data_IF_015741418401
#
_entry.id   IF_015741418401
#
_cell.length_a   1.000
_cell.length_b   1.000
_cell.length_c   1.000
_cell.angle_alpha   90.00
_cell.angle_beta   90.00
_cell.angle_gamma   90.00
#
_symmetry.space_group_name_H-M   'P 1'
#
loop_
_entity.id
_entity.type
_entity.pdbx_description
1 polymer ?
#
# COMPACT_ATOMS: atom_id res chain seq x y z
N UNK A 1 -2.03 16.54 -9.26
CA UNK A 1 -1.96 15.55 -10.07
C UNK A 1 -3.55 16.03 -10.80
N UNK A 2 -3.31 15.95 -12.14
CA UNK A 2 -4.48 16.76 -12.92
C UNK A 2 -5.53 15.02 -13.69
N UNK A 3 -5.12 13.67 -13.53
CA UNK A 3 -5.52 12.74 -13.85
C UNK A 3 -4.63 11.58 -13.46
N UNK A 4 -5.87 10.37 -13.04
CA UNK A 4 -4.76 8.57 -13.29
C UNK A 4 -4.96 8.25 -14.22
N UNK A 5 -3.59 7.63 -14.73
CA UNK A 5 -3.24 6.28 -15.65
C UNK A 5 -3.70 5.44 -15.30
N UNK A 6 -4.24 4.39 -15.52
CA UNK A 6 -4.80 3.28 -15.46
C UNK A 6 -4.43 2.55 -16.48
N UNK A 7 -3.88 1.25 -16.61
CA UNK A 7 -4.18 0.03 -17.48
C UNK A 7 -5.39 -0.53 -17.95
N UNK A 8 -4.90 -0.61 -19.64
CA UNK A 8 -6.25 -0.57 -19.99
C UNK A 8 -7.15 -1.86 -19.27
N UNK A 9 -6.50 -2.86 -18.78
CA UNK A 9 -7.48 -3.97 -18.04
C UNK A 9 -8.12 -3.57 -16.95
N UNK A 10 -7.39 -2.55 -16.26
CA UNK A 10 -8.80 -2.10 -15.19
C UNK A 10 -9.38 -1.10 -15.62
N UNK A 11 -9.16 -0.10 -16.55
CA UNK A 11 -9.39 1.32 -17.33
C UNK A 11 -10.95 0.80 -17.56
N UNK A 12 -11.42 -0.46 -18.09
CA UNK A 12 -12.49 -1.27 -17.98
C UNK A 12 -13.40 -1.33 -17.10
N UNK A 13 -12.87 -2.19 -16.10
CA UNK A 13 -13.67 -2.21 -15.01
C UNK A 13 -13.75 -0.55 -13.78
N UNK A 14 -12.92 0.06 -13.68
CA UNK A 14 -13.13 1.62 -12.68
C UNK A 14 -13.75 2.29 -13.43
N UNK A 15 -14.17 2.42 -14.95
CA UNK A 15 -14.43 3.69 -16.01
C UNK A 15 -15.85 4.26 -15.38
N UNK A 16 -16.61 3.71 -14.69
CA UNK A 16 -17.79 3.93 -13.82
C UNK A 16 -17.22 4.68 -12.80
N UNK A 17 -16.59 4.48 -12.16
CA UNK A 17 -15.67 5.45 -11.04
C UNK A 17 -15.13 6.61 -11.34
N UNK A 18 -14.67 6.68 -12.47
CA UNK A 18 -13.55 7.67 -13.04
C UNK A 18 -14.23 9.02 -14.16
N UNK A 19 -14.29 10.02 -14.55
CA UNK A 19 -14.35 10.79 -15.40
C UNK A 19 -13.19 11.29 -16.30
N UNK A 20 -13.79 11.18 -17.51
CA UNK A 20 -12.51 11.28 -18.50
C UNK A 20 -12.52 12.39 -18.45
N UNK A 21 -11.17 13.06 -18.42
CA UNK A 21 -10.40 13.93 -18.66
C UNK A 21 -10.92 14.64 -20.26
N UNK A 22 -11.30 15.88 -20.15
CA UNK A 22 -11.85 16.98 -21.06
C UNK A 22 -10.58 16.51 -22.15
N UNK A 23 -10.04 16.32 -23.38
CA UNK A 23 -9.33 16.97 -24.13
C UNK A 23 -8.72 18.30 -24.08
N UNK A 24 -9.49 19.32 -23.52
CA UNK A 24 -9.67 20.81 -23.47
C UNK A 24 -8.78 21.09 -22.00
N UNK A 25 -9.17 20.37 -21.41
CA UNK A 25 -8.25 20.19 -19.90
C UNK A 25 -7.08 20.01 -20.05
N UNK A 26 -6.51 19.08 -20.72
CA UNK A 26 -4.96 18.10 -21.23
C UNK A 26 -3.92 19.13 -21.48
N UNK A 27 -4.42 20.07 -21.57
CA UNK A 27 -3.44 21.23 -22.81
C UNK A 27 -3.43 22.77 -21.65
N UNK A 28 -4.48 22.88 -20.74
CA UNK A 28 -4.65 23.51 -19.87
C UNK A 28 -3.49 24.13 -18.75
N UNK A 29 -2.40 24.47 -18.83
CA UNK A 29 -1.52 25.26 -18.27
C UNK A 29 -1.82 26.33 -17.71
N UNK A 30 -2.85 26.75 -17.44
CA UNK A 30 -3.38 28.35 -17.20
C UNK A 30 -3.12 27.84 -15.16
N UNK A 31 -2.31 28.78 -14.70
CA UNK A 31 -2.33 28.91 -12.90
C UNK A 31 -3.35 28.77 -12.08
N UNK A 32 -4.63 30.04 -12.77
CA UNK A 32 -5.99 29.58 -11.98
C UNK A 32 -6.07 28.05 -12.14
N UNK A 33 -6.61 27.98 -12.99
CA UNK A 33 -6.83 26.02 -13.16
C UNK A 33 -6.54 25.21 -12.51
N UNK A 34 -4.90 25.44 -12.71
CA UNK A 34 -4.37 24.60 -11.45
C UNK A 34 -4.48 24.57 -9.58
N UNK A 35 -4.61 26.10 -9.60
CA UNK A 35 -4.92 26.08 -8.47
C UNK A 35 -6.66 25.43 -7.82
N UNK A 36 -7.66 25.77 -8.97
CA UNK A 36 -8.48 25.30 -8.44
C UNK A 36 -9.36 24.16 -8.70
N UNK A 37 -8.32 22.85 -9.60
CA UNK A 37 -7.83 21.71 -9.14
C UNK A 37 -7.76 21.26 -7.92
N UNK A 38 -5.98 22.27 -7.19
CA UNK A 38 -5.78 21.63 -5.94
C UNK A 38 -7.12 21.88 -5.01
N UNK A 39 -7.48 23.00 -5.10
CA UNK A 39 -8.67 23.17 -3.84
C UNK A 39 -9.29 22.43 -4.14
N UNK A 40 -10.05 21.75 -5.11
CA UNK A 40 -11.27 20.81 -5.08
C UNK A 40 -10.55 19.28 -4.89
N UNK A 41 -9.10 18.96 -4.85
CA UNK A 41 -8.61 18.05 -4.65
C UNK A 41 -8.28 17.60 -2.79
N UNK A 42 -8.37 19.40 -2.34
CA UNK A 42 -8.07 19.27 -1.28
C UNK A 42 -8.98 18.97 -0.57
N UNK A 43 -10.48 19.03 -0.93
CA UNK A 43 -11.49 19.01 -0.30
C UNK A 43 -12.33 17.60 0.19
N UNK A 44 -11.16 16.77 -0.54
CA UNK A 44 -11.11 15.32 -0.95
C UNK A 44 -9.94 14.61 -0.76
N UNK A 45 -9.27 15.24 0.18
CA UNK A 45 -8.12 14.43 0.20
C UNK A 45 -8.25 13.70 2.00
N UNK A 46 -7.31 12.89 2.04
CA UNK A 46 -7.76 12.34 3.21
C UNK A 46 -7.45 13.11 4.53
N UNK A 47 -8.63 12.93 5.30
CA UNK A 47 -8.52 13.73 7.22
C UNK A 47 -7.36 13.40 8.06
N UNK A 48 -6.98 11.62 8.01
CA UNK A 48 -5.84 11.71 9.11
C UNK A 48 -5.11 10.68 7.90
N UNK A 49 -4.11 10.44 7.94
CA UNK A 49 -2.97 10.11 7.48
C UNK A 49 -1.72 9.70 8.29
N UNK A 50 -1.49 8.36 8.82
CA UNK A 50 -0.23 8.06 9.60
C UNK A 50 0.45 6.79 8.84
N UNK A 51 1.34 7.02 9.69
CA UNK A 51 2.72 6.09 8.98
C UNK A 51 2.90 4.97 10.16
N UNK A 52 2.89 3.76 9.77
CA UNK A 52 3.21 2.73 10.98
C UNK A 52 4.31 1.77 10.74
N UNK A 53 4.85 1.17 11.55
CA UNK A 53 6.40 0.25 11.53
C UNK A 53 6.10 -0.64 10.21
N UNK A 54 4.58 -0.90 9.83
CA UNK A 54 4.65 -2.37 8.59
C UNK A 54 3.58 -1.14 7.90
N UNK A 55 3.22 -0.10 7.51
CA UNK A 55 2.37 0.18 6.43
C UNK A 55 1.87 1.47 6.76
N UNK A 56 0.74 2.05 6.56
CA UNK A 56 0.09 3.44 6.97
C UNK A 56 -1.29 3.14 6.99
N UNK A 57 -2.01 3.95 7.31
CA UNK A 57 -3.86 4.20 7.71
C UNK A 57 -4.43 5.00 6.89
N UNK A 58 -5.19 5.61 6.46
CA UNK A 58 -5.85 6.99 5.87
C UNK A 58 -7.14 6.67 6.28
N UNK A 59 -7.84 7.87 6.40
CA UNK A 59 -9.51 8.30 7.15
C UNK A 59 -9.80 9.10 6.21
N UNK A 60 -10.85 8.64 4.84
CA UNK A 60 -11.48 9.63 3.96
C UNK A 60 -12.83 9.42 3.95
N UNK A 61 -13.50 10.75 3.24
CA UNK A 61 -15.20 10.93 3.39
C UNK A 61 -15.25 11.17 1.93
N UNK A 62 -15.85 10.66 1.38
CA UNK A 62 -16.62 10.22 0.36
C UNK A 62 -18.05 10.38 -0.20
N UNK A 63 -18.64 11.72 -0.93
CA UNK A 63 -19.72 11.55 -1.17
C UNK A 63 -20.56 10.49 -2.17
N UNK A 64 -19.71 9.68 -2.76
CA UNK A 64 -20.24 8.33 -4.03
C UNK A 64 -18.81 7.48 -3.72
N UNK A 65 -18.94 6.49 -4.14
CA UNK A 65 -17.93 5.31 -4.29
C UNK A 65 -16.68 5.89 -5.30
N UNK A 66 -15.95 5.79 -4.83
CA UNK A 66 -14.57 6.42 -5.74
C UNK A 66 -13.44 5.42 -5.97
N UNK A 67 -12.29 5.63 -6.62
CA UNK A 67 -11.07 4.84 -6.61
C UNK A 67 -10.58 5.91 -5.62
N UNK A 68 -9.84 5.46 -5.01
CA UNK A 68 -8.89 6.95 -4.17
C UNK A 68 -7.09 6.50 -4.05
N UNK A 69 -6.79 7.44 -4.37
CA UNK A 69 -5.07 7.62 -5.05
C UNK A 69 -4.25 7.34 -3.64
N UNK A 70 -2.93 6.86 -3.70
CA UNK A 70 -2.06 7.25 -2.58
C UNK A 70 -0.92 7.23 -3.39
N UNK A 71 -0.52 8.31 -2.86
CA UNK A 71 1.15 8.64 -3.41
C UNK A 71 1.90 7.94 -2.85
N UNK A 72 2.13 6.75 -2.94
CA UNK A 72 3.02 5.58 -2.11
C UNK A 72 3.26 4.58 -3.41
N UNK A 73 4.61 4.52 -3.44
CA UNK A 73 4.85 3.52 -4.92
C UNK A 73 4.42 2.06 -4.51
N UNK A 74 3.83 1.50 -5.55
CA UNK A 74 2.60 0.10 -5.59
C UNK A 74 4.16 -0.96 -5.31
N UNK A 75 3.83 -2.39 -4.25
CA UNK A 75 5.17 -3.25 -4.07
C UNK A 75 3.66 -4.34 -4.08
N UNK A 76 4.35 -5.12 -4.34
CA UNK A 76 3.55 -6.67 -4.20
C UNK A 76 3.46 -7.00 -2.66
N UNK A 77 4.16 -6.22 -1.87
CA UNK A 77 4.08 -6.93 -0.23
C UNK A 77 3.07 -6.03 0.04
N UNK A 78 2.19 -5.45 -0.29
CA UNK A 78 1.44 -4.67 0.17
C UNK A 78 -0.10 -5.12 -0.01
N UNK A 79 -0.57 -5.27 1.29
CA UNK A 79 -2.30 -5.43 1.05
C UNK A 79 -2.88 -4.68 1.81
N UNK A 80 -4.29 -4.12 0.76
CA UNK A 80 -4.88 -3.26 1.76
C UNK A 80 -6.04 -3.85 2.09
N UNK A 81 -6.85 -3.07 3.34
CA UNK A 81 -7.79 -3.31 3.92
C UNK A 81 -9.23 -2.23 3.93
N UNK A 82 -10.16 -2.43 3.43
CA UNK A 82 -11.30 -0.59 3.63
C UNK A 82 -12.31 -1.50 4.77
N UNK A 83 -12.31 -0.55 5.50
CA UNK A 83 -13.06 -0.96 6.79
C UNK A 83 -13.06 -2.16 7.60
N UNK A 84 -11.52 -2.77 7.03
CA UNK A 84 -11.43 -4.03 8.01
C UNK A 84 -11.60 -5.21 6.69
N UNK A 85 -11.99 -5.03 5.78
CA UNK A 85 -12.14 -6.19 4.62
C UNK A 85 -10.80 -5.66 3.56
N UNK A 86 -10.59 -6.75 3.48
CA UNK A 86 -9.79 -6.50 2.34
C UNK A 86 -10.19 -6.39 0.75
N UNK A 87 -8.89 -5.62 0.23
CA UNK A 87 -9.45 -5.29 -1.07
C UNK A 87 -7.94 -5.20 -1.80
N UNK A 88 -8.90 -4.75 -3.28
CA UNK A 88 -8.00 -5.15 -4.60
C UNK A 88 -6.78 -3.72 -4.49
N UNK A 89 -5.70 -3.75 -4.28
CA UNK A 89 -4.43 -2.50 -5.01
C UNK A 89 -4.86 -2.36 -6.59
N UNK A 90 -5.46 -1.04 -7.32
CA UNK A 90 -4.74 -0.75 -8.40
C UNK A 90 -3.50 -0.33 -8.49
N UNK A 91 -3.04 -0.61 -9.24
CA UNK A 91 -1.50 -0.01 -9.84
C UNK A 91 -2.01 1.06 -10.82
N UNK A 92 -1.85 2.56 -10.77
CA UNK A 92 -1.99 3.78 -11.60
C UNK A 92 -0.65 4.61 -11.75
N UNK A 93 -0.89 5.52 -12.59
CA UNK A 93 0.10 6.36 -12.59
C UNK A 93 1.66 5.47 -13.19
N UNK A 94 1.91 4.72 -13.51
CA UNK A 94 2.91 3.44 -13.90
C UNK A 94 3.97 2.90 -12.62
N UNK A 95 3.15 3.07 -11.30
CA UNK A 95 3.34 2.91 -10.03
C UNK A 95 3.35 2.99 -8.55
N UNK A 96 2.06 3.53 -8.69
CA UNK A 96 1.25 4.07 -7.63
C UNK A 96 0.56 3.69 -7.50
N UNK A 97 -0.32 3.44 -5.81
CA UNK A 97 -1.45 2.70 -5.49
C UNK A 97 -2.92 3.52 -5.35
N UNK A 98 -4.12 2.66 -5.60
CA UNK A 98 -5.52 3.10 -5.36
C UNK A 98 -5.83 1.73 -5.29
N UNK A 99 -7.37 2.21 -4.09
CA UNK A 99 -8.25 1.48 -3.85
C UNK A 99 -9.18 2.39 -3.63
N UNK A 100 -10.32 0.77 -4.08
CA UNK A 100 -12.05 1.32 -4.46
C UNK A 100 -12.34 1.39 -2.93
N UNK A 101 -12.83 2.60 -2.78
CA UNK A 101 -13.42 3.36 -1.32
C UNK A 101 -15.08 3.08 -1.73
N UNK A 102 -15.90 3.18 -0.53
CA UNK A 102 -17.46 3.18 -0.73
C UNK A 102 -17.72 4.73 -0.53
N UNK A 103 -19.05 5.20 -0.54
CA UNK A 103 -19.39 6.42 -0.20
C UNK A 103 -19.34 6.35 1.58
N UNK A 104 -19.20 7.41 1.81
CA UNK A 104 -18.73 7.76 3.59
C UNK A 104 -17.64 7.74 3.74
N UNK A 105 -17.38 7.66 5.22
CA UNK A 105 -16.43 7.58 5.79
C UNK A 105 -15.62 6.21 5.84
N UNK A 106 -14.57 6.06 5.33
CA UNK A 106 -13.97 4.58 5.20
C UNK A 106 -12.45 4.71 5.99
N UNK A 107 -12.17 3.73 6.46
CA UNK A 107 -10.76 3.87 6.81
C UNK A 107 -10.38 3.15 6.15
N UNK A 108 -8.86 3.35 5.40
CA UNK A 108 -8.20 2.58 4.28
C UNK A 108 -6.80 2.08 5.35
N UNK A 109 -6.29 0.42 5.67
CA UNK A 109 -5.41 0.01 6.37
C UNK A 109 -4.70 -0.43 5.05
N UNK A 110 -3.10 0.16 5.10
CA UNK A 110 -2.70 -0.78 3.94
C UNK A 110 -1.15 -1.61 5.36
N UNK A 111 -0.88 -2.76 5.50
CA UNK A 111 -0.43 -3.39 5.40
C UNK A 111 1.31 -4.42 4.59
N UNK A 112 2.25 -3.94 5.18
CA UNK A 112 3.92 -4.05 4.52
C UNK A 112 4.06 -5.73 4.52
N UNK A 113 4.12 -6.35 4.12
CA UNK A 113 5.32 -7.68 4.37
C UNK A 113 6.32 -7.72 3.01
N UNK A 114 7.40 -7.82 3.12
CA UNK A 114 8.45 -8.01 2.17
C UNK A 114 8.38 -9.44 1.99
N UNK A 115 9.01 -9.74 0.75
CA UNK A 115 9.03 -11.14 0.24
C UNK A 115 9.88 -11.83 0.82
N UNK A 116 9.93 -13.18 1.07
CA UNK A 116 10.73 -13.82 1.97
C UNK A 116 10.58 -14.00 3.45
N UNK A 117 10.09 -12.68 3.70
CA UNK A 117 10.53 -12.46 4.92
C UNK A 117 9.63 -13.84 6.40
N UNK A 118 8.28 -14.11 5.76
CA UNK A 118 8.22 -15.54 6.69
C UNK A 118 8.67 -16.58 6.32
N UNK A 119 9.59 -17.06 5.58
CA UNK A 119 10.42 -17.65 5.52
C UNK A 119 11.63 -17.56 6.00
N UNK A 120 12.14 -16.61 5.87
CA UNK A 120 13.03 -16.02 6.21
C UNK A 120 13.08 -16.09 7.92
N UNK A 121 12.13 -15.89 8.22
CA UNK A 121 11.71 -15.91 10.08
C UNK A 121 11.76 -17.28 10.31
N UNK A 122 11.12 -18.04 9.61
CA UNK A 122 11.17 -19.75 9.52
C UNK A 122 12.15 -20.44 9.93
N UNK A 123 13.19 -20.25 9.21
CA UNK A 123 14.64 -20.63 8.68
C UNK A 123 15.29 -20.19 9.96
N UNK A 124 15.29 -19.23 10.35
CA UNK A 124 15.69 -18.45 11.71
C UNK A 124 15.19 -19.09 13.19
N UNK A 125 14.21 -19.07 13.00
CA UNK A 125 13.46 -19.69 14.26
C UNK A 125 14.06 -21.41 14.19
N UNK A 126 13.95 -22.43 13.22
CA UNK A 126 14.61 -23.65 13.52
C UNK A 126 15.67 -23.34 13.56
N UNK A 127 16.81 -22.26 12.63
CA UNK A 127 18.50 -22.67 13.14
C UNK A 127 18.85 -22.40 14.74
N UNK A 128 17.96 -21.50 15.33
CA UNK A 128 18.53 -21.32 16.87
C UNK A 128 18.02 -22.61 17.74
N UNK A 129 17.84 -23.49 17.61
CA UNK A 129 18.03 -24.89 18.55
C UNK A 129 18.68 -25.55 17.94
N UNK A 130 18.88 -25.68 16.38
CA UNK A 130 19.87 -26.46 15.59
C UNK A 130 21.38 -26.11 16.25
N UNK A 131 21.81 -24.23 16.26
CA UNK A 131 22.45 -24.03 16.78
C UNK A 131 23.27 -23.98 18.23
N UNK A 132 21.83 -24.00 18.79
CA UNK A 132 22.23 -24.71 20.66
C UNK A 132 22.73 -25.91 20.77
N UNK A 133 22.13 -26.94 20.51
CA UNK A 133 22.32 -28.49 20.20
C UNK A 133 24.07 -28.42 20.03
N UNK A 134 24.38 -27.80 18.80
CA UNK A 134 25.99 -28.05 18.35
C UNK A 134 26.77 -27.57 19.43
N UNK A 135 26.26 -26.07 20.13
CA UNK A 135 27.11 -25.50 21.13
C UNK A 135 27.27 -26.20 22.48
N UNK A 136 26.35 -27.24 22.61
CA UNK A 136 25.86 -27.99 23.98
C UNK A 136 27.05 -29.51 23.51
N UNK A 137 26.36 -29.72 22.45
CA UNK A 137 27.72 -30.86 22.18
C UNK A 137 29.20 -30.29 22.03
N UNK A 138 29.87 -29.95 21.46
CA UNK A 138 30.87 -28.98 21.66
C UNK A 138 31.28 -28.77 22.98
N UNK A 139 30.30 -28.07 23.64
CA UNK A 139 31.00 -27.95 24.78
C UNK A 139 31.44 -29.15 25.75
N UNK A 140 30.43 -30.10 25.57
CA UNK A 140 30.40 -31.32 26.54
C UNK A 140 32.07 -32.20 25.65
N UNK A 141 32.39 -32.50 24.89
CA UNK A 141 33.71 -32.45 24.01
C UNK A 141 34.37 -32.13 24.51
N UNK A 142 34.22 -30.70 25.13
CA UNK A 142 35.35 -29.83 25.36
C UNK A 142 36.12 -30.45 27.12
N UNK A 143 34.86 -30.29 27.86
CA UNK A 143 35.33 -31.16 29.12
C UNK A 143 35.69 -32.39 29.19
N UNK A 144 35.16 -32.99 28.26
CA UNK A 144 35.67 -34.46 28.52
C UNK A 144 37.72 -34.57 27.96
N UNK A 145 37.93 -33.57 27.26
CA UNK A 145 39.15 -33.91 27.02
C UNK A 145 40.10 -32.88 27.81
N UNK A 146 39.38 -32.44 29.04
CA UNK A 146 40.23 -31.58 30.12
C UNK A 146 39.96 -32.42 31.60
N UNK A 147 39.34 -33.41 31.24
CA UNK A 147 39.35 -34.29 32.38
C UNK A 147 40.30 -35.70 32.38
#
# INVERSE_FOLDING_TARGET
MRALLLKDEDAETYSEYLQPLPEERLNDLYYDTYVEDCDARRATASRVFTMTNSGFHAEIDLTRENLVFFSVPYDDGFTAYVNGEQADIVEVDEGLMAVLCPAGTSRVDFVYQADGYSLSRTVTLAAIPVFAVYCGFWWDRKKRKTA
#
